data_IF_215132989935
#
_entry.id   IF_215132989935
#
_cell.length_a   1.000
_cell.length_b   1.000
_cell.length_c   1.000
_cell.angle_alpha   90.00
_cell.angle_beta   90.00
_cell.angle_gamma   90.00
#
_symmetry.space_group_name_H-M   'P 1'
#
loop_
_entity.id
_entity.type
_entity.pdbx_description
1 polymer ?
#
# COMPACT_ATOMS: atom_id res chain seq x y z
N UNK A 1 16.47 -14.26 -5.67
CA UNK A 1 15.12 -15.08 -5.86
C UNK A 1 14.25 -13.91 -5.55
N UNK A 2 13.30 -14.20 -7.08
CA UNK A 2 12.02 -13.15 -6.80
C UNK A 2 11.35 -14.25 -6.68
N UNK A 3 10.89 -14.17 -5.40
CA UNK A 3 9.26 -14.58 -5.19
C UNK A 3 8.22 -14.18 -5.94
N UNK A 4 7.45 -15.11 -6.64
CA UNK A 4 6.20 -14.61 -7.59
C UNK A 4 5.18 -14.34 -6.75
N UNK A 5 4.60 -13.49 -6.06
CA UNK A 5 3.84 -13.40 -5.07
C UNK A 5 2.66 -13.24 -6.03
N UNK A 6 1.31 -14.30 -5.92
CA UNK A 6 0.28 -14.36 -6.66
C UNK A 6 -1.04 -14.30 -5.75
N UNK A 7 -1.74 -13.33 -5.14
CA UNK A 7 -2.95 -13.50 -4.54
C UNK A 7 -3.97 -14.51 -4.90
N UNK A 8 -4.48 -14.95 -3.84
CA UNK A 8 -5.77 -16.06 -4.28
C UNK A 8 -6.93 -14.52 -4.00
N UNK A 9 -7.78 -15.11 -4.70
CA UNK A 9 -9.89 -14.97 -5.35
C UNK A 9 -9.06 -12.83 -5.37
N UNK A 10 -10.09 -12.43 -4.45
CA UNK A 10 -9.83 -10.48 -4.76
C UNK A 10 -9.14 -9.88 -3.99
N UNK A 11 -8.33 -11.04 -3.73
CA UNK A 11 -7.20 -9.60 -2.62
C UNK A 11 -6.04 -9.40 -3.65
N UNK A 12 -5.56 -8.28 -3.55
CA UNK A 12 -4.63 -7.67 -3.66
C UNK A 12 -3.02 -7.79 -2.83
N UNK A 13 -2.46 -7.09 -3.58
CA UNK A 13 -0.98 -7.27 -2.33
C UNK A 13 -0.56 -5.53 -2.97
N UNK A 14 -0.47 -4.57 -2.01
CA UNK A 14 -0.10 -3.24 -1.89
C UNK A 14 1.05 -2.94 -1.25
N UNK A 15 2.27 -2.53 -1.70
CA UNK A 15 3.06 -1.95 -1.37
C UNK A 15 2.85 -0.43 -0.50
N UNK A 16 2.82 -0.06 0.93
CA UNK A 16 2.68 0.81 1.02
C UNK A 16 3.98 2.03 0.95
N UNK A 17 2.81 3.14 -0.29
CA UNK A 17 3.78 4.62 0.04
C UNK A 17 4.57 5.25 0.84
N UNK A 18 5.72 5.83 1.07
CA UNK A 18 6.08 6.77 2.17
C UNK A 18 5.07 8.30 2.01
N UNK A 19 4.91 8.36 3.25
CA UNK A 19 4.53 9.47 3.48
C UNK A 19 5.33 10.89 3.22
N UNK A 20 4.87 12.25 2.82
CA UNK A 20 5.60 13.17 2.81
C UNK A 20 5.70 13.52 4.05
N UNK A 21 7.17 13.76 4.26
CA UNK A 21 7.52 14.27 6.08
C UNK A 21 7.42 16.00 6.09
N UNK A 22 6.56 16.85 4.83
CA UNK A 22 5.91 17.68 5.36
C UNK A 22 5.12 17.81 4.71
N UNK A 23 4.11 18.72 5.69
CA UNK A 23 2.95 18.93 5.21
C UNK A 23 2.99 19.89 3.80
N UNK A 24 1.33 20.32 3.26
CA UNK A 24 1.67 21.24 2.10
C UNK A 24 1.78 22.63 2.86
N UNK A 25 1.66 22.84 4.67
CA UNK A 25 2.02 24.55 4.76
C UNK A 25 3.38 24.55 5.69
N UNK A 26 3.73 23.35 5.41
CA UNK A 26 5.45 23.75 5.78
C UNK A 26 5.44 23.06 7.13
N UNK A 27 4.97 21.92 7.60
CA UNK A 27 5.07 21.43 9.14
C UNK A 27 5.40 20.37 8.75
N UNK A 28 6.61 19.72 9.52
CA UNK A 28 7.35 18.59 9.83
C UNK A 28 7.05 17.95 10.26
N UNK A 29 6.31 16.43 10.24
CA UNK A 29 5.59 16.01 10.60
C UNK A 29 6.61 14.81 12.04
N UNK A 30 6.64 14.48 13.23
CA UNK A 30 7.42 13.61 14.29
C UNK A 30 6.95 12.26 13.69
N UNK A 31 7.82 11.08 13.83
CA UNK A 31 7.92 10.23 13.66
C UNK A 31 6.65 9.34 14.20
N UNK A 32 6.62 9.36 15.52
CA UNK A 32 5.45 9.48 16.11
C UNK A 32 4.12 9.70 15.97
N UNK A 33 3.94 10.61 15.18
CA UNK A 33 2.73 11.55 14.49
C UNK A 33 2.26 10.47 13.15
N UNK A 34 3.39 9.76 12.38
CA UNK A 34 3.29 9.02 11.62
C UNK A 34 2.24 8.08 11.68
N UNK A 35 1.34 8.42 11.48
CA UNK A 35 -0.16 7.24 10.95
C UNK A 35 0.52 6.20 9.96
N UNK A 36 0.13 4.83 9.80
CA UNK A 36 0.30 3.63 9.07
C UNK A 36 -0.68 4.33 7.51
N UNK A 37 -0.01 4.71 6.17
CA UNK A 37 0.31 5.16 5.11
C UNK A 37 -1.19 4.20 4.46
N UNK A 38 -2.54 4.75 4.34
CA UNK A 38 -3.60 4.02 4.12
C UNK A 38 -3.43 4.21 2.70
N UNK A 39 -2.47 4.66 2.00
CA UNK A 39 -2.23 4.65 0.02
C UNK A 39 -0.62 3.71 -0.09
N UNK A 40 -0.89 3.50 -1.20
CA UNK A 40 0.24 2.15 -1.28
C UNK A 40 -0.05 1.68 -3.35
N UNK A 41 1.44 1.33 -3.25
CA UNK A 41 1.03 0.95 -5.10
C UNK A 41 0.86 -0.31 -4.86
N UNK A 42 0.05 -1.05 -6.10
CA UNK A 42 -0.22 -2.46 -6.02
C UNK A 42 0.89 -2.74 -6.74
N UNK A 43 1.27 -4.26 -6.39
CA UNK A 43 2.07 -5.13 -6.89
C UNK A 43 1.51 -6.33 -7.47
N UNK A 44 0.75 -6.89 -6.97
CA UNK A 44 0.05 -8.06 -7.66
C UNK A 44 -1.34 -7.94 -7.19
N UNK A 45 -2.20 -8.66 -8.18
CA UNK A 45 -3.76 -8.60 -8.42
C UNK A 45 -4.32 -10.17 -8.33
N UNK A 46 -4.71 -10.58 -7.62
CA UNK A 46 -5.82 -11.80 -7.82
C UNK A 46 -6.54 -11.94 -8.94
N UNK A 47 -7.10 -13.46 -9.37
CA UNK A 47 -8.07 -13.44 -10.36
C UNK A 47 -9.46 -12.90 -10.47
N UNK A 48 -9.71 -12.46 -9.23
CA UNK A 48 -11.40 -11.87 -8.79
C UNK A 48 -11.76 -13.06 -8.31
N UNK A 49 -12.96 -12.46 -7.91
CA UNK A 49 -13.93 -13.14 -7.25
C UNK A 49 -14.69 -13.91 -8.21
N UNK A 50 -14.73 -15.23 -8.56
CA UNK A 50 -15.76 -16.08 -9.83
C UNK A 50 -16.79 -16.08 -9.10
N UNK A 51 -17.79 -15.45 -10.22
CA UNK A 51 -19.15 -14.88 -10.10
C UNK A 51 -19.70 -16.30 -9.89
N UNK A 52 -20.61 -16.65 -9.25
CA UNK A 52 -21.97 -17.40 -8.97
C UNK A 52 -23.12 -16.35 -9.88
#
# INVERSE_FOLDING_TARGET
MAIKLQPLADRLVVKPIEREEVTKGGIVLPDTAKEKPQEGKVIAVGPGRLSD
#
